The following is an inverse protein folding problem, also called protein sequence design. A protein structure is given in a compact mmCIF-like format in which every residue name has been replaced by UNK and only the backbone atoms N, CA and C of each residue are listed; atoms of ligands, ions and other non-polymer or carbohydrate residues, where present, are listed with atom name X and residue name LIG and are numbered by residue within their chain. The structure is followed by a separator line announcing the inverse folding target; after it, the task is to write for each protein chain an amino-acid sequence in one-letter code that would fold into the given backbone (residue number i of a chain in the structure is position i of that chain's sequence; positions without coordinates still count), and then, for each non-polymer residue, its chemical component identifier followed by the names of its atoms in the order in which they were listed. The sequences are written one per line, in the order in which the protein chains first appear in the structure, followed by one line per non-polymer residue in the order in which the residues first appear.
data_IF_754296261100
#
_entry.id   IF_754296261100
#
_cell.length_a   1.000
_cell.length_b   1.000
_cell.length_c   1.000
_cell.angle_alpha   90.00
_cell.angle_beta   90.00
_cell.angle_gamma   90.00
#
_symmetry.space_group_name_H-M   'P 1'
#
loop_
_entity.id
_entity.type
_entity.pdbx_description
1 polymer ?
#
# COMPACT_ATOMS: atom_id res chain seq x y z
N UNK A 1 -1.19 -15.97 16.06
CA UNK A 1 -1.97 -16.38 14.90
C UNK A 1 -0.78 -15.50 13.92
N UNK A 2 0.18 -15.73 13.29
CA UNK A 2 1.13 -14.91 12.88
C UNK A 2 0.34 -13.84 11.40
N UNK A 3 0.46 -12.60 11.69
CA UNK A 3 -0.57 -11.52 11.67
C UNK A 3 0.23 -11.49 9.71
N UNK A 4 0.00 -11.55 9.12
CA UNK A 4 -0.26 -11.56 7.79
C UNK A 4 -0.33 -10.02 7.83
N UNK A 5 0.01 -9.10 6.99
CA UNK A 5 -0.05 -7.52 6.97
C UNK A 5 -0.99 -7.76 5.87
N UNK A 6 -2.43 -8.08 6.15
CA UNK A 6 -3.46 -7.72 6.20
C UNK A 6 -4.79 -7.64 7.01
N UNK A 7 -5.94 -7.59 6.60
CA UNK A 7 -7.14 -7.40 7.85
C UNK A 7 -8.37 -8.15 6.55
N UNK A 8 -9.22 -8.59 7.05
CA UNK A 8 -10.76 -8.65 6.49
C UNK A 8 -11.75 -8.03 7.09
N UNK A 9 -12.26 -7.62 6.26
CA UNK A 9 -13.34 -6.91 6.30
C UNK A 9 -14.31 -7.46 6.48
N UNK A 10 -15.85 -7.06 7.47
CA UNK A 10 -16.92 -7.53 7.65
C UNK A 10 -17.45 -7.64 6.08
N UNK A 11 -17.19 -7.38 5.38
CA UNK A 11 -17.73 -7.18 3.68
C UNK A 11 -17.28 -7.97 3.01
N UNK A 12 -16.29 -9.52 3.53
CA UNK A 12 -15.32 -10.15 2.68
C UNK A 12 -14.57 -9.94 1.75
N UNK A 13 -14.12 -8.73 1.79
CA UNK A 13 -13.36 -7.89 1.01
C UNK A 13 -12.08 -8.00 2.11
N UNK A 14 -10.77 -7.32 1.40
CA UNK A 14 -9.14 -7.39 2.29
C UNK A 14 -8.45 -6.32 2.17
N UNK A 15 -8.13 -5.48 3.02
CA UNK A 15 -6.61 -4.80 3.06
C UNK A 15 -5.59 -4.88 3.48
N UNK A 16 -4.90 -5.14 2.61
CA UNK A 16 -3.59 -5.44 2.59
C UNK A 16 -2.25 -4.16 2.95
N UNK A 17 -1.82 -4.09 3.69
CA UNK A 17 -0.51 -3.16 4.25
C UNK A 17 0.97 -4.32 3.51
N UNK A 18 1.45 -3.22 3.16
CA UNK A 18 2.67 -4.40 1.98
C UNK A 18 4.10 -2.74 2.33
N UNK A 19 4.81 -2.92 2.84
CA UNK A 19 6.49 -1.95 2.82
C UNK A 19 7.22 -2.46 1.74
N UNK A 20 7.32 -1.48 0.61
CA UNK A 20 8.04 -1.63 -0.51
C UNK A 20 9.07 -0.95 -0.44
N UNK A 21 9.80 -1.16 -1.52
CA UNK A 21 10.86 -0.24 -1.96
C UNK A 21 10.67 0.85 -2.72
N UNK A 22 10.88 2.02 -2.46
CA UNK A 22 10.62 3.23 -3.52
C UNK A 22 10.43 2.95 -5.09
N UNK A 23 9.78 3.11 -5.64
CA UNK A 23 10.23 2.61 -7.49
C UNK A 23 11.06 3.72 -7.44
N UNK A 24 10.70 4.98 -7.26
CA UNK A 24 11.61 6.27 -8.05
C UNK A 24 12.74 5.98 -7.52
N UNK A 25 13.40 5.20 -6.53
CA UNK A 25 14.56 4.92 -6.51
C UNK A 25 15.25 5.98 -5.40
N UNK A 26 14.28 6.38 -4.51
CA UNK A 26 14.83 7.09 -3.06
C UNK A 26 15.82 6.30 -2.38
N UNK A 27 15.62 4.96 -2.13
CA UNK A 27 16.07 4.58 -0.99
C UNK A 27 15.40 4.38 0.21
N UNK A 28 14.29 4.60 0.02
CA UNK A 28 13.06 4.82 1.19
C UNK A 28 12.22 3.62 1.02
N UNK A 29 11.43 3.24 2.07
CA UNK A 29 10.59 2.16 2.26
C UNK A 29 9.11 2.66 1.90
N UNK A 30 8.22 2.57 0.89
CA UNK A 30 7.03 3.22 1.22
C UNK A 30 6.10 2.11 1.64
N UNK A 31 5.33 2.56 2.07
CA UNK A 31 3.75 1.41 2.55
C UNK A 31 2.62 2.02 2.08
N UNK A 32 1.86 0.71 0.85
CA UNK A 32 1.50 0.84 0.20
C UNK A 32 0.11 0.05 1.01
N UNK A 33 -0.78 0.53 0.77
CA UNK A 33 -2.46 0.10 0.99
C UNK A 33 -3.01 -0.34 0.02
N UNK A 34 -3.63 -1.55 -0.08
CA UNK A 34 -4.61 -2.23 -0.91
C UNK A 34 -5.43 -2.13 -0.47
N UNK A 35 -7.11 -2.07 -0.91
CA UNK A 35 -8.50 -2.62 -0.93
C UNK A 35 -8.44 -3.46 -2.03
N UNK A 36 -8.76 -4.95 -1.68
CA UNK A 36 -9.52 -6.16 -2.83
C UNK A 36 -10.24 -6.71 -2.16
N UNK A 37 -11.09 -7.46 -2.99
CA UNK A 37 -11.76 -8.71 -2.59
C UNK A 37 -11.38 -9.89 -1.97
N UNK A 38 -10.21 -10.31 -2.18
CA UNK A 38 -8.96 -11.03 -1.80
C UNK A 38 -7.23 -10.74 -1.76
N UNK A 39 -6.78 -11.30 -1.05
CA UNK A 39 -5.13 -10.97 -0.84
C UNK A 39 -4.81 -11.08 -2.24
N UNK A 40 -5.39 -12.39 -3.22
CA UNK A 40 -4.49 -12.47 -4.60
C UNK A 40 -5.08 -11.65 -5.20
N UNK A 41 -5.60 -10.88 -4.92
CA UNK A 41 -6.25 -9.42 -6.37
C UNK A 41 -5.42 -8.45 -6.25
N UNK A 42 -5.27 -7.91 -4.58
CA UNK A 42 -4.63 -7.18 -3.96
C UNK A 42 -2.71 -7.22 -5.04
N UNK A 43 -2.69 -8.45 -4.64
CA UNK A 43 -1.13 -8.64 -5.01
C UNK A 43 -0.84 -8.57 -6.54
N UNK A 44 -1.99 -9.02 -7.70
CA UNK A 44 -2.08 -8.72 -9.07
C UNK A 44 -2.13 -7.20 -9.22
N UNK A 45 -2.90 -6.73 -8.34
CA UNK A 45 -3.05 -5.01 -8.53
C UNK A 45 -1.61 -4.32 -8.51
N UNK A 46 -1.08 -4.37 -7.65
CA UNK A 46 0.57 -4.23 -7.04
C UNK A 46 1.50 -4.58 -8.37
N UNK A 47 1.12 -5.56 -8.98
CA UNK A 47 2.56 -6.20 -10.11
C UNK A 47 1.79 -5.71 -11.57
N UNK A 48 0.54 -5.79 -11.58
CA UNK A 48 -0.03 -4.77 -12.44
C UNK A 48 0.47 -3.12 -13.12
N UNK A 49 0.96 -2.54 -12.18
CA UNK A 49 1.41 -1.38 -11.40
C UNK A 49 2.80 -1.27 -11.22
N UNK A 50 3.51 -2.67 -11.75
CA UNK A 50 5.15 -2.61 -11.73
C UNK A 50 5.77 -2.74 -10.87
N UNK A 51 4.85 -2.86 -9.87
CA UNK A 51 5.72 -3.41 -8.54
C UNK A 51 5.90 -4.69 -8.28
N UNK A 52 7.05 -5.22 -8.61
CA UNK A 52 7.86 -6.26 -8.59
C UNK A 52 8.57 -6.80 -7.21
N UNK A 53 8.40 -5.99 -6.39
CA UNK A 53 9.00 -6.57 -4.89
C UNK A 53 7.89 -6.56 -4.10
N UNK A 54 7.12 -6.83 -4.29
CA UNK A 54 5.64 -7.75 -3.43
C UNK A 54 5.75 -8.94 -2.95
N UNK A 55 7.02 -9.53 -3.38
CA UNK A 55 6.88 -10.68 -3.16
C UNK A 55 7.85 -11.16 -2.15
N UNK A 56 9.16 -10.23 -1.65
CA UNK A 56 9.84 -10.32 -0.83
C UNK A 56 10.28 -10.20 0.52
N UNK A 57 9.56 -9.10 0.87
CA UNK A 57 9.20 -8.76 2.60
C UNK A 57 8.43 -7.98 3.06
N UNK A 58 7.08 -7.66 2.38
CA UNK A 58 6.59 -6.44 2.97
C UNK A 58 5.50 -6.15 3.78
N UNK A 59 5.21 -7.63 3.59
CA UNK A 59 3.38 -8.09 4.27
C UNK A 59 3.81 -8.65 5.93
N UNK A 60 4.71 -7.88 6.47
CA UNK A 60 5.11 -7.80 8.04
C UNK A 60 3.99 -7.75 9.26
N UNK A 61 3.16 -6.51 8.61
CA UNK A 61 2.78 -5.63 9.45
C UNK A 61 1.08 -5.64 9.17
N UNK A 62 0.15 -5.74 10.23
CA UNK A 62 -1.16 -5.61 9.38
C UNK A 62 -1.45 -4.19 9.85
N UNK A 63 -2.35 -3.65 8.75
CA UNK A 63 -3.18 -2.17 8.25
C UNK A 63 -3.56 -2.05 9.75
N UNK A 64 -3.44 -0.61 10.43
CA UNK A 64 -3.85 -0.16 11.73
C UNK A 64 -5.31 0.47 10.74
N UNK A 65 -6.24 0.41 12.24
CA UNK A 65 -7.51 0.93 11.94
C UNK A 65 -7.81 2.34 11.04
N UNK A 66 -6.96 3.11 11.29
CA UNK A 66 -6.87 4.70 10.15
C UNK A 66 -6.47 4.32 9.08
N UNK A 67 -5.60 3.51 8.82
CA UNK A 67 -4.63 2.87 7.69
C UNK A 67 -6.48 2.17 5.84
N UNK A 68 -6.93 1.23 7.12
CA UNK A 68 -8.36 0.87 7.19
C UNK A 68 -8.87 1.63 6.65
N UNK A 69 -9.71 2.52 7.24
CA UNK A 69 -10.43 3.99 7.05
C UNK A 69 -9.75 4.68 5.50
N UNK A 70 -8.63 5.31 5.83
CA UNK A 70 -8.10 5.90 4.20
C UNK A 70 -8.46 5.11 3.39
N UNK A 71 -7.84 4.08 3.07
CA UNK A 71 -8.36 3.04 1.94
C UNK A 71 -9.42 3.11 1.24
N UNK A 72 -10.48 2.44 2.07
CA UNK A 72 -11.95 2.60 1.86
C UNK A 72 -12.97 3.79 1.61
N UNK A 73 -12.00 4.77 2.06
CA UNK A 73 -12.66 6.10 1.35
C UNK A 73 -12.11 6.64 0.07
N UNK A 74 -11.04 6.01 -0.22
CA UNK A 74 -10.36 6.65 -1.48
C UNK A 74 -10.33 5.93 -2.83
N UNK A 75 -11.31 6.46 -3.98
CA UNK A 75 -11.68 5.91 -4.89
C UNK A 75 -11.25 4.83 -5.68
N UNK A 76 -9.87 4.55 -5.93
CA UNK A 76 -8.92 3.54 -6.38
C UNK A 76 -8.88 2.62 -5.78
N UNK A 77 -9.06 2.74 -4.52
CA UNK A 77 -8.62 1.52 -3.45
C UNK A 77 -7.18 1.85 -2.88
N UNK A 78 -6.46 2.18 -3.66
CA UNK A 78 -5.36 2.25 -3.78
C UNK A 78 -4.42 3.54 -3.12
N UNK A 79 -3.72 3.00 -2.02
CA UNK A 79 -3.31 4.26 -1.11
C UNK A 79 -1.61 4.20 -1.17
N UNK A 80 -0.57 5.19 -0.72
CA UNK A 80 0.77 4.66 -0.26
C UNK A 80 1.26 5.75 0.49
N UNK A 81 2.01 5.67 1.20
CA UNK A 81 2.71 6.80 2.14
C UNK A 81 4.41 6.87 2.10
N UNK A 82 5.51 7.14 2.61
CA UNK A 82 6.73 6.41 3.32
C UNK A 82 6.78 6.18 4.68
N UNK A 83 7.38 5.48 4.88
CA UNK A 83 7.27 4.06 5.78
C UNK A 83 7.70 4.88 7.27
N UNK A 84 8.45 5.72 7.01
CA UNK A 84 8.34 6.92 7.95
C UNK A 84 8.32 8.08 7.97
N UNK A 85 6.95 8.29 7.87
CA UNK A 85 6.35 9.99 7.57
C UNK A 85 6.88 10.75 8.13
N UNK A 86 6.85 12.12 7.57
CA UNK A 86 7.28 13.25 8.32
C UNK A 86 6.17 13.56 8.64
N UNK A 87 6.23 14.42 9.95
CA UNK A 87 4.65 14.42 10.65
C UNK A 87 3.50 15.10 10.29
N UNK A 88 3.71 15.37 8.76
CA UNK A 88 2.50 16.30 8.55
C UNK A 88 2.59 15.05 7.17
N UNK A 89 2.62 14.34 6.67
CA UNK A 89 2.48 13.25 5.28
C UNK A 89 1.57 12.62 5.09
N UNK A 90 0.69 13.08 4.22
CA UNK A 90 -0.39 12.42 3.95
C UNK A 90 -0.71 11.34 3.17
N UNK A 91 -1.57 10.66 3.11
CA UNK A 91 -1.54 9.38 2.42
C UNK A 91 -1.44 10.04 0.78
N UNK A 92 -1.01 9.55 -0.14
CA UNK A 92 -1.13 9.32 -1.34
C UNK A 92 -1.63 8.67 -2.47
N UNK A 93 -2.34 8.86 -3.39
CA UNK A 93 -2.71 8.05 -4.44
C UNK A 93 -1.43 7.17 -5.13
N UNK A 94 -1.82 6.33 -5.54
CA UNK A 94 -0.82 5.08 -6.10
C UNK A 94 -0.10 5.69 -7.45
N UNK A 95 -0.79 5.94 -8.15
CA UNK A 95 -0.42 7.40 -8.99
C UNK A 95 0.69 7.98 -9.26
N UNK A 96 0.36 8.70 -7.61
CA UNK A 96 1.92 9.80 -7.36
C UNK A 96 3.15 9.22 -7.20
N UNK A 97 2.87 7.83 -6.96
CA UNK A 97 4.53 6.66 -6.75
C UNK A 97 4.73 6.66 -8.25
N UNK A 98 3.60 5.92 -9.00
CA UNK A 98 4.06 5.85 -10.43
C UNK A 98 4.60 6.88 -11.62
N UNK A 99 4.26 7.82 -11.42
CA UNK A 99 4.33 9.66 -11.87
C UNK A 99 4.80 10.42 -10.89
N UNK A 100 6.16 10.15 -10.03
CA UNK A 100 7.12 11.00 -9.24
C UNK A 100 7.21 12.37 -10.66
N UNK A 101 6.11 13.60 -10.20
CA UNK A 101 6.21 14.29 -10.88
C UNK A 101 7.88 14.74 -11.26
N UNK A 102 8.24 14.74 -11.97
CA UNK A 102 9.64 14.99 -12.49
C UNK A 102 9.56 16.94 -12.55
N UNK A 103 9.92 17.17 -11.00
CA UNK A 103 10.54 18.47 -10.88
C UNK A 103 10.37 19.18 -9.48
N UNK A 104 11.42 19.01 -8.55
CA UNK A 104 12.09 20.10 -8.57
C UNK A 104 13.56 20.03 -8.28
#
# INVERSE_FOLDING_TARGET
MPGGGFCKLPGGSVVVAIGLPDPAGGGRTVRVLVHAANRARALTRLRNLGLRAVYLRGNTEPPTPDEITAVLHHPDGLLWRTHEPLAQELWHPIRALLHPARGA
#
